data_IF_792040245218
#
_entry.id   IF_792040245218
#
_cell.length_a   1.000
_cell.length_b   1.000
_cell.length_c   1.000
_cell.angle_alpha   90.00
_cell.angle_beta   90.00
_cell.angle_gamma   90.00
#
_symmetry.space_group_name_H-M   'P 1'
#
loop_
_entity.id
_entity.type
_entity.pdbx_description
1 polymer ?
#
# COMPACT_ATOMS: atom_id res chain seq x y z
N UNK A 1 -4.29 16.27 22.16
CA UNK A 1 -3.84 15.48 21.10
C UNK A 1 -3.97 13.64 21.42
N UNK A 2 -5.15 13.42 22.25
CA UNK A 2 -5.55 12.15 22.17
C UNK A 2 -6.82 11.96 21.36
N UNK A 3 -7.78 12.94 21.01
CA UNK A 3 -8.95 12.63 20.54
C UNK A 3 -8.60 12.19 18.74
N UNK A 4 -7.54 13.11 18.32
CA UNK A 4 -7.15 12.36 16.86
C UNK A 4 -6.80 10.90 16.59
N UNK A 5 -6.02 10.72 17.30
CA UNK A 5 -5.61 9.26 17.42
C UNK A 5 -6.49 8.32 17.32
N UNK A 6 -7.88 8.35 18.21
CA UNK A 6 -8.84 7.75 18.97
C UNK A 6 -9.96 7.23 17.31
N UNK A 7 -9.83 8.59 16.49
CA UNK A 7 -10.51 9.17 14.97
C UNK A 7 -9.65 8.28 14.28
N UNK A 8 -8.33 8.39 14.34
CA UNK A 8 -7.72 7.48 13.59
C UNK A 8 -7.87 6.03 13.43
N UNK A 9 -8.17 5.22 14.46
CA UNK A 9 -8.45 3.86 14.72
C UNK A 9 -9.86 3.53 14.06
N UNK A 10 -10.42 4.40 14.46
CA UNK A 10 -11.81 3.99 14.10
C UNK A 10 -12.00 3.89 12.30
N UNK A 11 -11.38 4.95 11.08
CA UNK A 11 -11.32 4.62 10.10
C UNK A 11 -11.11 3.29 9.76
N UNK A 12 -12.40 2.55 8.60
CA UNK A 12 -11.84 1.12 7.63
C UNK A 12 -10.56 1.37 7.25
N UNK A 13 -10.00 0.22 7.13
CA UNK A 13 -8.58 -0.20 6.50
C UNK A 13 -8.60 0.54 5.16
N UNK A 14 -7.86 1.22 4.36
CA UNK A 14 -7.77 1.62 3.20
C UNK A 14 -8.13 0.47 2.22
N UNK A 15 -9.05 0.71 1.35
CA UNK A 15 -9.40 -0.05 0.14
C UNK A 15 -8.67 -0.15 -0.59
N UNK A 16 -7.40 -0.65 -1.71
CA UNK A 16 -7.46 -0.64 -2.91
C UNK A 16 -8.59 -0.53 -4.15
N UNK A 17 -9.55 -1.03 -3.36
CA UNK A 17 -11.14 -1.03 -4.46
C UNK A 17 -11.32 0.12 -4.92
N UNK A 18 -11.15 1.13 -3.99
CA UNK A 18 -11.68 1.92 -4.74
C UNK A 18 -10.81 3.19 -5.51
N UNK A 19 -9.50 2.86 -5.71
CA UNK A 19 -8.50 3.19 -6.37
C UNK A 19 -8.81 2.87 -8.35
N UNK A 20 -8.69 3.77 -9.64
CA UNK A 20 -8.81 3.41 -10.91
C UNK A 20 -7.80 1.93 -11.09
N UNK A 21 -6.81 2.20 -10.78
CA UNK A 21 -5.66 1.01 -11.20
C UNK A 21 -6.13 -0.16 -10.61
N UNK A 22 -6.95 -0.59 -9.60
CA UNK A 22 -7.53 -1.51 -9.00
C UNK A 22 -7.94 -2.66 -9.99
N UNK A 23 -8.87 -2.46 -10.58
CA UNK A 23 -8.49 -3.61 -12.13
C UNK A 23 -7.59 -4.35 -12.59
N UNK A 24 -6.25 -3.19 -12.69
CA UNK A 24 -5.03 -3.75 -13.26
C UNK A 24 -4.39 -4.47 -12.09
N UNK A 25 -4.44 -4.27 -10.98
CA UNK A 25 -3.58 -4.72 -10.14
C UNK A 25 -4.43 -6.18 -9.25
N UNK A 26 -5.50 -6.44 -9.81
CA UNK A 26 -6.53 -7.63 -9.52
C UNK A 26 -5.89 -8.52 -10.34
N UNK A 27 -5.46 -8.01 -11.77
CA UNK A 27 -5.12 -9.67 -12.91
C UNK A 27 -3.70 -9.31 -12.58
N UNK A 28 -2.61 -9.15 -11.61
CA UNK A 28 -1.26 -9.04 -11.90
C UNK A 28 -1.16 -9.80 -10.43
N UNK A 29 -1.27 -8.91 -9.68
CA UNK A 29 -1.38 -9.20 -8.10
C UNK A 29 -2.37 -10.48 -7.23
N UNK A 30 -1.90 -11.26 -6.62
CA UNK A 30 -2.76 -12.48 -5.68
C UNK A 30 -3.69 -11.32 -5.35
N UNK A 31 -5.04 -12.33 -4.30
CA UNK A 31 -5.57 -11.83 -3.71
C UNK A 31 -4.81 -11.45 -2.25
N UNK A 32 -3.97 -12.25 -1.48
CA UNK A 32 -2.82 -12.25 -0.56
C UNK A 32 -1.79 -11.13 -0.71
N UNK A 33 -1.66 -10.95 -2.06
CA UNK A 33 -0.61 -9.61 -2.37
C UNK A 33 -0.89 -8.34 -1.61
N UNK A 34 -2.45 -7.91 -2.36
CA UNK A 34 -3.38 -7.25 -2.34
C UNK A 34 -4.11 -6.81 -1.11
N UNK A 35 -3.57 -7.66 -0.05
CA UNK A 35 -4.09 -7.86 1.52
C UNK A 35 -2.87 -6.98 2.23
N UNK A 36 -1.72 -7.61 1.70
CA UNK A 36 -0.51 -7.23 2.19
C UNK A 36 -0.50 -5.49 2.06
N UNK A 37 -0.44 -5.39 0.42
CA UNK A 37 -0.66 -4.06 0.28
C UNK A 37 -1.30 -3.17 0.87
N UNK A 38 -2.94 -3.46 1.13
CA UNK A 38 -3.67 -2.89 2.13
C UNK A 38 -3.11 -2.64 3.81
N UNK A 39 -2.75 -3.77 4.14
CA UNK A 39 -1.86 -3.51 5.58
C UNK A 39 -0.80 -2.36 5.67
N UNK A 40 0.19 -2.67 4.81
CA UNK A 40 1.06 -1.44 4.32
C UNK A 40 0.76 -0.21 4.41
N UNK A 41 -0.44 0.38 3.70
CA UNK A 41 -1.09 1.34 3.75
C UNK A 41 -1.55 1.90 4.80
N UNK A 42 -2.38 1.02 5.51
CA UNK A 42 -3.08 1.36 6.85
C UNK A 42 -2.31 1.52 8.06
N UNK A 43 -0.98 0.93 7.87
CA UNK A 43 -0.18 0.97 8.99
C UNK A 43 0.57 1.94 8.44
N UNK A 44 0.59 3.04 7.31
CA UNK A 44 1.35 4.36 6.94
C UNK A 44 0.60 5.63 7.23
N UNK A 45 -1.08 5.06 6.79
CA UNK A 45 -1.59 6.19 7.17
C UNK A 45 -2.52 6.28 8.80
N UNK A 46 -2.06 5.02 9.27
CA UNK A 46 -2.65 5.51 10.66
C UNK A 46 -0.84 5.85 11.64
N UNK A 47 0.04 6.12 10.90
CA UNK A 47 1.24 6.64 11.45
C UNK A 47 0.81 8.00 11.45
N UNK A 48 1.21 8.63 13.37
CA UNK A 48 1.65 9.49 13.14
C UNK A 48 2.18 10.26 12.85
N UNK A 49 3.43 10.15 12.50
CA UNK A 49 4.83 10.57 12.18
C UNK A 49 5.61 9.76 11.81
N UNK A 50 5.69 10.06 10.33
CA UNK A 50 7.04 8.61 9.67
C UNK A 50 8.19 8.77 10.16
N UNK A 51 8.00 7.85 10.88
CA UNK A 51 9.72 8.08 11.44
C UNK A 51 10.53 8.18 10.33
N UNK A 52 12.30 8.49 10.96
CA UNK A 52 13.52 8.31 9.82
C UNK A 52 13.90 6.88 9.62
N UNK A 53 13.14 5.97 10.33
CA UNK A 53 13.89 4.55 10.07
C UNK A 53 12.74 4.13 9.43
N UNK A 54 11.64 4.19 9.04
CA UNK A 54 10.52 3.64 8.06
C UNK A 54 10.87 4.54 6.66
N UNK A 55 11.80 5.57 6.67
CA UNK A 55 12.15 6.49 5.51
C UNK A 55 13.14 5.81 5.12
N UNK A 56 13.63 4.96 5.58
CA UNK A 56 15.30 3.76 5.17
C UNK A 56 14.60 2.65 5.05
N UNK A 57 13.45 2.57 4.53
CA UNK A 57 12.43 1.40 4.36
C UNK A 57 11.24 1.65 3.81
N UNK A 58 11.06 2.17 3.14
CA UNK A 58 9.42 2.82 3.01
C UNK A 58 8.68 1.67 1.60
N UNK A 59 7.86 0.69 2.20
CA UNK A 59 7.39 -0.59 1.69
C UNK A 59 7.04 0.67 0.20
N UNK A 60 7.01 -0.44 -0.89
CA UNK A 60 6.97 -0.33 -2.20
C UNK A 60 5.36 0.74 -2.90
N UNK A 61 4.67 0.01 -2.35
CA UNK A 61 3.12 0.35 -2.22
C UNK A 61 2.76 1.81 -2.06
N UNK A 62 3.36 2.14 -0.77
CA UNK A 62 3.63 3.55 -0.45
C UNK A 62 3.95 4.49 -0.90
N UNK A 63 4.95 4.24 -1.63
CA UNK A 63 5.51 5.11 -2.68
C UNK A 63 5.11 5.14 -4.00
N UNK A 64 4.12 4.29 -4.23
CA UNK A 64 2.92 4.28 -5.22
C UNK A 64 2.03 4.82 -4.74
N UNK A 65 1.79 4.70 -3.66
CA UNK A 65 0.11 5.62 -3.14
C UNK A 65 0.49 6.96 -3.03
N UNK A 66 1.97 7.30 -2.41
CA UNK A 66 2.16 9.28 -2.47
C UNK A 66 2.28 9.36 -4.07
N UNK A 67 2.71 8.44 -5.42
CA UNK A 67 2.76 8.88 -6.46
C UNK A 67 4.26 9.10 -7.15
N UNK A 68 5.24 8.76 -5.93
CA UNK A 68 6.60 8.69 -6.21
C UNK A 68 7.33 7.70 -7.38
N UNK A 69 6.16 6.31 -7.22
CA UNK A 69 6.54 5.35 -8.65
C UNK A 69 5.41 5.39 -9.32
N UNK A 70 5.40 4.75 -10.59
CA UNK A 70 4.05 4.53 -11.90
C UNK A 70 3.71 3.22 -11.11
N UNK A 71 2.52 2.80 -11.48
CA UNK A 71 1.85 1.62 -11.20
C UNK A 71 2.55 0.68 -12.61
N UNK A 72 3.09 0.87 -13.43
CA UNK A 72 3.95 -0.52 -13.87
C UNK A 72 5.36 -0.63 -13.53
N UNK A 73 5.98 0.05 -12.68
CA UNK A 73 6.97 -0.32 -11.93
C UNK A 73 6.48 -1.51 -10.99
N UNK A 74 6.20 -1.31 -10.08
CA UNK A 74 4.99 -2.07 -9.08
C UNK A 74 4.60 -3.42 -9.60
N UNK A 75 3.73 -3.27 -11.03
CA UNK A 75 3.22 -4.21 -11.70
C UNK A 75 4.65 -5.08 -12.26
N UNK A 76 5.66 -4.03 -12.19
CA UNK A 76 6.55 -5.33 -12.55
C UNK A 76 7.44 -5.80 -11.44
N UNK A 77 7.70 -5.26 -10.67
CA UNK A 77 8.49 -5.57 -9.30
C UNK A 77 7.51 -6.76 -8.75
N UNK A 78 6.39 -6.69 -8.41
CA UNK A 78 5.54 -8.23 -8.14
C UNK A 78 4.94 -8.87 -9.06
N UNK A 79 4.60 -8.11 -10.00
CA UNK A 79 4.31 -9.28 -11.17
C UNK A 79 4.74 -10.20 -11.68
N UNK A 80 6.23 -9.92 -11.85
CA UNK A 80 7.09 -11.02 -12.93
C UNK A 80 7.24 -12.00 -11.61
N UNK A 81 6.89 -12.67 -10.36
CA UNK A 81 7.14 -13.74 -9.72
C UNK A 81 6.27 -14.46 -10.13
N UNK A 82 5.15 -14.37 -11.25
CA UNK A 82 4.44 -15.65 -11.83
C UNK A 82 5.11 -16.58 -12.95
N UNK A 83 6.00 -15.89 -13.65
CA UNK A 83 6.95 -16.94 -14.85
C UNK A 83 8.13 -17.31 -14.55
N UNK A 84 8.91 -17.59 -13.18
CA UNK A 84 9.95 -18.40 -12.61
C UNK A 84 9.04 -19.35 -12.86
N UNK A 85 9.16 -20.43 -13.63
CA UNK A 85 8.71 -21.76 -13.87
C UNK A 85 10.13 -22.25 -13.54
#
# INVERSE_FOLDING_TARGET
MVSEIIQKLRKPRPRLEGCPEYPRFQKVFSESLLDCFEEQLDQYIRMPEVSEQYLQDVPRIVCWYEGMIPTEDIMEEFGCCQTCS
#
